data_IF_175443054001
#
_entry.id   IF_175443054001
#
_cell.length_a   1.000
_cell.length_b   1.000
_cell.length_c   1.000
_cell.angle_alpha   90.00
_cell.angle_beta   90.00
_cell.angle_gamma   90.00
#
_symmetry.space_group_name_H-M   'P 1'
#
loop_
_entity.id
_entity.type
_entity.pdbx_description
1 polymer ?
#
# COMPACT_ATOMS: atom_id res chain seq x y z
N UNK A 1 15.79 0.78 19.93
CA UNK A 1 15.58 -0.48 19.10
C UNK A 1 14.97 0.03 18.19
N UNK A 2 15.77 -0.57 16.67
CA UNK A 2 14.87 -0.11 15.81
C UNK A 2 14.06 -1.05 15.53
N UNK A 3 12.57 -0.20 16.11
CA UNK A 3 11.70 -1.22 15.15
C UNK A 3 11.56 -1.04 13.78
N UNK A 4 12.17 -2.25 13.14
CA UNK A 4 11.79 -2.48 11.56
C UNK A 4 9.97 -3.13 11.48
N UNK A 5 9.42 -2.40 10.86
CA UNK A 5 8.06 -2.08 10.27
C UNK A 5 7.86 -3.97 9.85
N UNK A 6 6.41 -4.31 10.45
CA UNK A 6 6.62 -6.14 10.28
C UNK A 6 6.50 -6.06 8.73
N UNK A 7 7.07 -6.77 8.36
CA UNK A 7 6.85 -6.99 6.77
C UNK A 7 5.76 -8.41 6.26
N UNK A 8 4.57 -8.20 5.95
CA UNK A 8 3.50 -9.13 5.84
C UNK A 8 4.20 -9.95 4.49
N UNK A 9 4.36 -11.15 4.53
CA UNK A 9 4.47 -11.87 3.87
C UNK A 9 3.20 -12.72 2.87
N UNK A 10 3.23 -12.25 1.91
CA UNK A 10 2.40 -12.93 0.65
C UNK A 10 2.58 -13.21 -0.76
N UNK A 11 4.19 -13.01 -0.71
CA UNK A 11 5.02 -13.54 -1.87
C UNK A 11 4.57 -15.00 -2.67
N UNK A 12 3.44 -15.87 -1.63
CA UNK A 12 3.13 -17.49 -2.33
C UNK A 12 1.65 -16.85 -2.98
N UNK A 13 0.86 -15.74 -3.07
CA UNK A 13 -0.39 -15.83 -2.99
C UNK A 13 -0.35 -15.47 -4.72
N UNK A 14 -0.79 -16.26 -5.29
CA UNK A 14 -1.20 -16.05 -7.06
C UNK A 14 -2.32 -15.81 -7.28
N UNK A 15 -2.95 -15.73 -6.79
CA UNK A 15 -4.77 -15.37 -7.38
C UNK A 15 -5.13 -14.86 -5.63
N UNK A 16 -6.22 -13.65 -6.30
CA UNK A 16 -6.18 -12.94 -4.84
C UNK A 16 -5.85 -12.07 -4.14
N UNK A 17 -4.03 -11.64 -4.59
CA UNK A 17 -3.40 -11.07 -4.15
C UNK A 17 -3.32 -9.13 -3.87
N UNK A 18 -4.19 -8.66 -4.42
CA UNK A 18 -4.71 -7.10 -4.59
C UNK A 18 -6.29 -7.15 -3.20
N UNK A 19 -6.98 -8.22 -3.04
CA UNK A 19 -7.57 -8.02 -2.51
C UNK A 19 -7.52 -8.56 -0.67
N UNK A 20 -6.51 -9.51 -0.74
CA UNK A 20 -5.94 -9.74 0.33
C UNK A 20 -5.06 -8.82 1.03
N UNK A 21 -4.10 -7.90 0.54
CA UNK A 21 -3.46 -6.85 0.69
C UNK A 21 -4.59 -5.99 0.97
N UNK A 22 -5.75 -5.63 0.43
CA UNK A 22 -6.58 -4.48 0.62
C UNK A 22 -7.24 -4.87 1.96
N UNK A 23 -7.53 -6.51 2.64
CA UNK A 23 -8.28 -6.46 4.19
C UNK A 23 -7.03 -6.44 4.92
N UNK A 24 -5.82 -6.68 4.60
CA UNK A 24 -4.83 -6.08 5.83
C UNK A 24 -3.97 -4.45 5.73
N UNK A 25 -4.34 -3.67 4.95
CA UNK A 25 -4.50 -2.28 4.32
C UNK A 25 -5.51 -2.33 5.63
N UNK A 26 -6.98 -2.45 5.44
CA UNK A 26 -8.13 -2.46 5.54
C UNK A 26 -8.11 -2.49 7.48
N UNK A 27 -7.59 -3.62 7.35
CA UNK A 27 -7.70 -4.14 8.91
C UNK A 27 -7.26 -3.93 9.88
N UNK A 28 -5.44 -3.17 9.63
CA UNK A 28 -4.56 -2.52 10.47
C UNK A 28 -5.32 -1.25 11.57
N UNK A 29 -4.74 -1.39 12.76
CA UNK A 29 -4.69 -0.43 13.44
C UNK A 29 -4.83 1.02 13.44
N UNK A 30 -5.82 2.02 14.20
CA UNK A 30 -6.04 3.12 13.12
C UNK A 30 -4.13 4.22 13.46
N UNK A 31 -3.43 3.49 14.01
CA UNK A 31 -2.01 4.48 14.32
C UNK A 31 -1.25 3.78 13.55
N UNK A 32 -1.30 2.84 12.93
CA UNK A 32 -0.70 2.07 11.81
C UNK A 32 -0.27 3.16 10.64
N UNK A 33 0.74 3.22 10.60
CA UNK A 33 0.88 4.82 9.41
C UNK A 33 1.26 4.45 8.28
N UNK A 34 2.34 3.41 8.08
CA UNK A 34 2.82 2.47 7.32
C UNK A 34 2.52 0.75 7.22
N UNK A 35 2.69 0.15 5.90
CA UNK A 35 2.86 -1.45 5.76
C UNK A 35 3.17 -1.76 4.61
N UNK A 36 3.95 -2.74 4.95
CA UNK A 36 5.21 -3.19 4.10
C UNK A 36 4.53 -4.94 4.02
N UNK A 37 4.68 -5.07 2.53
CA UNK A 37 3.97 -6.74 1.82
C UNK A 37 5.40 -7.29 1.31
N UNK A 38 6.38 -8.72 1.79
CA UNK A 38 6.91 -9.05 0.52
C UNK A 38 6.10 -9.80 -0.39
N UNK A 39 6.37 -9.49 -1.66
CA UNK A 39 5.55 -10.08 -2.50
C UNK A 39 5.97 -10.28 -4.16
N UNK A 40 5.79 -11.29 -4.66
CA UNK A 40 6.32 -12.27 -5.89
C UNK A 40 7.31 -10.74 -6.52
N UNK A 41 8.11 -11.08 -7.25
CA UNK A 41 9.04 -10.87 -7.99
C UNK A 41 8.48 -10.02 -9.21
N UNK A 42 8.22 -8.98 -10.00
CA UNK A 42 7.84 -8.29 -11.74
C UNK A 42 6.59 -8.17 -11.51
N UNK A 43 5.75 -7.70 -10.25
CA UNK A 43 4.22 -7.32 -10.43
C UNK A 43 4.17 -5.70 -9.74
N UNK A 44 5.17 -4.90 -9.97
CA UNK A 44 5.01 -3.57 -9.85
C UNK A 44 4.21 -3.05 -10.46
N UNK A 45 3.70 -3.06 -11.73
CA UNK A 45 2.71 -2.31 -12.84
C UNK A 45 1.25 -3.27 -12.53
N UNK A 46 1.17 -4.20 -12.47
CA UNK A 46 0.28 -4.80 -11.66
C UNK A 46 -0.81 -4.27 -10.22
N UNK A 47 0.74 -3.92 -9.03
CA UNK A 47 0.05 -3.27 -8.20
C UNK A 47 0.02 -1.82 -8.25
N UNK A 48 0.74 -0.84 -9.15
CA UNK A 48 0.25 0.29 -10.08
C UNK A 48 -0.88 0.82 -10.11
N UNK A 49 -1.04 -0.53 -10.80
CA UNK A 49 -2.58 -0.42 -11.81
C UNK A 49 -3.59 -0.91 -10.36
N UNK A 50 -3.61 -1.27 -9.31
CA UNK A 50 -4.26 -2.22 -8.40
C UNK A 50 -4.85 -0.76 -7.54
N UNK A 51 -3.52 -0.66 -6.69
CA UNK A 51 -3.42 0.38 -5.52
C UNK A 51 -3.60 1.95 -6.19
N UNK A 52 -4.35 2.37 -7.06
CA UNK A 52 -4.40 3.41 -7.06
C UNK A 52 -5.71 4.42 -6.38
N UNK A 53 -5.73 5.76 -7.46
CA UNK A 53 -6.26 7.37 -6.15
C UNK A 53 -7.90 6.87 -5.81
N UNK A 54 -7.46 7.06 -4.83
CA UNK A 54 -9.37 6.99 -4.07
C UNK A 54 -9.28 5.66 -2.69
N UNK A 55 -7.86 5.25 -2.73
CA UNK A 55 -7.89 4.20 -1.29
C UNK A 55 -7.08 5.28 -0.14
N UNK A 56 -7.55 4.65 1.12
CA UNK A 56 -7.03 5.17 2.72
C UNK A 56 -5.53 4.94 2.70
N UNK A 57 -5.29 3.95 1.64
CA UNK A 57 -3.68 3.61 1.70
C UNK A 57 -2.94 3.67 0.40
N UNK A 58 -2.09 4.38 -0.18
CA UNK A 58 -1.20 4.67 -0.97
C UNK A 58 -0.27 3.86 -0.79
N UNK A 59 0.10 3.46 -2.44
CA UNK A 59 1.45 2.65 -2.48
C UNK A 59 2.59 3.82 -2.96
N UNK A 60 3.99 3.99 -1.76
CA UNK A 60 4.86 4.76 -2.20
C UNK A 60 5.89 4.30 -2.89
N UNK A 61 6.49 2.82 -2.96
CA UNK A 61 7.53 2.55 -2.64
C UNK A 61 7.18 0.75 -3.29
N UNK A 62 8.36 0.37 -4.27
CA UNK A 62 8.34 -0.93 -4.23
C UNK A 62 9.78 -1.42 -4.74
N UNK A 63 10.50 -1.74 -3.62
CA UNK A 63 11.85 -2.28 -3.62
C UNK A 63 12.16 -3.75 -3.74
N UNK A 64 12.80 -3.70 -4.77
CA UNK A 64 13.77 -5.08 -5.38
C UNK A 64 14.63 -5.58 -4.77
N UNK A 65 14.53 -6.84 -4.01
CA UNK A 65 15.15 -7.60 -3.27
C UNK A 65 15.46 -9.02 -3.58
N UNK A 66 16.20 -9.74 -3.77
CA UNK A 66 16.86 -11.42 -4.03
C UNK A 66 15.17 -11.85 -3.69
N UNK A 67 14.90 -12.94 -4.75
CA UNK A 67 13.66 -13.69 -5.16
C UNK A 67 12.24 -13.12 -4.80
N UNK A 68 11.79 -11.76 -3.98
CA UNK A 68 11.08 -10.77 -3.59
C UNK A 68 10.89 -9.31 -3.88
N UNK A 69 9.98 -8.98 -4.05
CA UNK A 69 9.61 -7.76 -3.77
C UNK A 69 9.20 -7.14 -2.71
N UNK A 70 9.29 -6.15 -2.09
CA UNK A 70 8.77 -5.10 -1.13
C UNK A 70 7.93 -3.72 -1.70
N UNK A 71 6.63 -4.52 -1.56
CA UNK A 71 5.90 -3.42 -1.34
C UNK A 71 5.21 -2.32 -0.29
N UNK A 72 5.39 -0.90 -0.03
CA UNK A 72 5.39 -0.58 1.38
C UNK A 72 4.08 0.22 0.97
N UNK A 73 3.09 0.57 1.76
CA UNK A 73 2.02 1.71 1.99
C UNK A 73 2.07 2.46 2.75
N UNK A 74 1.43 3.44 2.90
CA UNK A 74 1.62 4.47 3.29
C UNK A 74 -0.04 5.08 3.49
N UNK A 75 -0.47 5.17 4.87
CA UNK A 75 -1.78 5.85 5.01
C UNK A 75 -1.95 6.58 5.21
N UNK A 76 -3.10 7.39 3.41
CA UNK A 76 -3.36 8.87 3.10
C UNK A 76 -4.65 9.32 4.15
N UNK A 77 -4.40 10.46 4.72
CA UNK A 77 -5.59 11.14 5.53
C UNK A 77 -6.44 11.61 4.43
N UNK A 78 -7.33 10.84 3.78
CA UNK A 78 -8.30 11.35 2.72
C UNK A 78 -8.75 13.23 3.30
N UNK A 79 -7.89 13.96 2.95
CA UNK A 79 -8.60 15.59 3.23
C UNK A 79 -9.66 15.10 1.89
N UNK A 80 -10.74 15.11 2.62
CA UNK A 80 -11.88 15.74 1.04
C UNK A 80 -11.51 16.88 0.82
N UNK A 81 -10.75 17.10 -0.18
CA UNK A 81 -10.52 17.92 -1.70
C UNK A 81 -12.09 18.14 -2.15
N UNK A 82 -12.10 20.16 -0.90
CA UNK A 82 -13.11 20.45 -1.90
C UNK A 82 -13.32 20.62 -3.28
N UNK A 83 -14.90 20.03 -3.59
CA UNK A 83 -14.74 19.63 -4.98
C UNK A 83 -15.27 20.49 -5.65
N UNK A 84 -15.11 22.07 -5.33
CA UNK A 84 -15.27 23.28 -5.97
C UNK A 84 -14.45 24.02 -6.23
N UNK A 85 -13.34 23.95 -5.68
CA UNK A 85 -11.95 24.16 -6.41
C UNK A 85 -11.90 25.92 -5.94
N UNK A 86 -12.92 26.59 -5.46
CA UNK A 86 -13.25 27.55 -5.09
C UNK A 86 -12.06 28.49 -3.83
N UNK A 87 -11.06 28.30 -4.22
CA UNK A 87 -10.19 29.65 -3.42
C UNK A 87 -10.78 30.99 -3.86
N UNK A 88 -11.28 31.28 -3.14
CA UNK A 88 -11.50 32.82 -3.19
C UNK A 88 -9.57 33.74 -3.73
N UNK A 89 -9.55 34.28 -4.96
CA UNK A 89 -8.79 35.73 -5.29
C UNK A 89 -9.69 36.70 -6.10
#
# INVERSE_FOLDING_TARGET
>A
MTDQPEIIDVQHVTCGLVPLMQTYLEGSEPDVESLSFKVRQGIQTELWNSFGTGSRWRLTDIRQDLFFDVATFVRVQVSELDPLGLADF
#
